data_IF_526049711146
#
_entry.id   IF_526049711146
#
_cell.length_a   1.000
_cell.length_b   1.000
_cell.length_c   1.000
_cell.angle_alpha   90.00
_cell.angle_beta   90.00
_cell.angle_gamma   90.00
#
_symmetry.space_group_name_H-M   'P 1'
#
loop_
_entity.id
_entity.type
_entity.pdbx_description
1 polymer ?
#
# COMPACT_ATOMS: atom_id res chain seq x y z
N UNK A 1 37.28 -27.68 -9.96
CA UNK A 1 36.30 -25.80 -10.40
C UNK A 1 35.07 -26.18 -11.12
N UNK A 2 35.01 -27.48 -11.90
CA UNK A 2 33.59 -27.80 -12.09
C UNK A 2 32.58 -27.81 -10.97
N UNK A 3 32.83 -28.98 -10.18
CA UNK A 3 31.84 -29.30 -8.47
C UNK A 3 31.14 -27.89 -8.58
N UNK A 4 32.55 -26.75 -8.10
CA UNK A 4 31.92 -25.94 -6.90
C UNK A 4 31.45 -24.80 -7.96
N UNK A 5 31.26 -25.03 -8.94
CA UNK A 5 30.18 -24.17 -10.17
C UNK A 5 29.09 -24.94 -9.87
N UNK A 6 28.91 -25.87 -9.77
CA UNK A 6 28.13 -26.77 -10.02
C UNK A 6 26.87 -26.63 -8.57
N UNK A 7 27.58 -26.45 -7.65
CA UNK A 7 27.02 -26.40 -6.39
C UNK A 7 26.99 -24.99 -6.25
N UNK A 8 27.40 -23.90 -6.24
CA UNK A 8 27.16 -22.44 -6.59
C UNK A 8 25.34 -22.17 -7.26
N UNK A 9 25.21 -23.46 -8.46
CA UNK A 9 24.06 -23.22 -9.12
C UNK A 9 23.30 -23.71 -8.45
N UNK A 10 23.31 -24.92 -7.15
CA UNK A 10 22.19 -25.58 -6.92
C UNK A 10 21.81 -24.78 -5.64
N UNK A 11 22.41 -23.78 -4.81
CA UNK A 11 22.55 -23.50 -3.79
C UNK A 11 21.28 -21.81 -4.43
N UNK A 12 21.21 -21.32 -5.18
CA UNK A 12 20.05 -20.42 -6.01
C UNK A 12 18.78 -20.50 -6.03
N UNK A 13 18.71 -22.19 -6.57
CA UNK A 13 17.30 -22.77 -6.44
C UNK A 13 16.95 -22.61 -5.35
N UNK A 14 17.34 -23.03 -4.58
CA UNK A 14 16.28 -23.06 -3.52
C UNK A 14 16.42 -21.58 -2.72
N UNK A 15 16.55 -20.89 -3.24
CA UNK A 15 15.91 -19.14 -2.84
C UNK A 15 14.72 -18.86 -3.44
N UNK A 16 14.43 -19.23 -4.71
CA UNK A 16 12.80 -19.24 -5.47
C UNK A 16 11.72 -19.47 -4.58
N UNK A 17 11.65 -20.35 -3.58
CA UNK A 17 10.21 -21.06 -3.04
C UNK A 17 9.64 -20.54 -1.82
N UNK A 18 10.36 -19.69 -0.91
CA UNK A 18 9.46 -19.12 0.25
C UNK A 18 7.79 -19.31 -0.27
N UNK A 19 7.13 -20.43 0.13
CA UNK A 19 5.81 -20.51 0.74
C UNK A 19 5.03 -19.08 0.92
N UNK A 20 4.86 -18.06 -0.05
CA UNK A 20 4.13 -17.43 0.78
C UNK A 20 2.53 -17.92 0.98
N UNK A 21 2.33 -17.99 2.11
CA UNK A 21 1.49 -18.81 2.81
C UNK A 21 0.09 -17.01 2.61
N UNK A 22 -0.47 -17.61 1.75
CA UNK A 22 -1.99 -16.21 1.45
C UNK A 22 -2.78 -16.97 2.00
N UNK A 23 -3.03 -16.31 3.50
CA UNK A 23 -4.33 -16.24 3.80
C UNK A 23 -5.57 -15.93 3.25
N UNK A 24 -6.34 -16.69 3.36
CA UNK A 24 -7.47 -16.63 1.80
C UNK A 24 -8.44 -15.73 3.14
N UNK A 25 -7.98 -14.60 2.96
CA UNK A 25 -9.27 -13.39 3.84
C UNK A 25 -10.42 -13.59 3.25
N UNK A 26 -11.42 -14.33 3.50
CA UNK A 26 -12.61 -13.68 3.54
C UNK A 26 -13.27 -12.30 3.50
N UNK A 27 -13.10 -11.70 2.67
CA UNK A 27 -13.35 -10.37 2.61
C UNK A 27 -14.94 -9.94 2.51
N UNK A 28 -15.87 -9.89 3.61
CA UNK A 28 -16.94 -9.22 3.56
C UNK A 28 -16.66 -7.79 2.82
N UNK A 29 -17.60 -7.56 2.12
CA UNK A 29 -18.15 -6.24 1.35
C UNK A 29 -18.99 -5.43 1.57
N UNK A 30 -18.99 -3.86 1.57
CA UNK A 30 -20.21 -3.13 1.69
C UNK A 30 -20.20 -2.98 3.17
N UNK A 31 -21.51 -2.41 4.08
CA UNK A 31 -21.81 -2.36 5.22
C UNK A 31 -21.15 -3.55 6.63
N UNK A 32 -21.08 -4.84 6.07
CA UNK A 32 -20.33 -6.01 6.39
C UNK A 32 -19.11 -5.55 7.05
N UNK A 33 -18.26 -4.72 6.08
CA UNK A 33 -17.00 -4.38 6.62
C UNK A 33 -16.72 -3.69 7.29
N UNK A 34 -17.91 -2.96 7.84
CA UNK A 34 -17.77 -1.54 8.94
C UNK A 34 -17.46 -2.31 10.58
N UNK A 35 -16.60 -0.93 10.94
CA UNK A 35 -16.41 -1.29 12.50
C UNK A 35 -17.66 -1.62 13.48
N UNK A 36 -17.54 -2.38 14.00
CA UNK A 36 -19.43 -2.50 15.27
C UNK A 36 -19.12 -1.43 15.80
N UNK A 37 -20.06 -0.56 16.12
CA UNK A 37 -19.57 0.35 17.31
C UNK A 37 -20.34 -0.14 18.33
N UNK A 38 -19.93 0.75 19.79
CA UNK A 38 -20.14 0.43 21.43
C UNK A 38 -21.37 0.90 21.68
N UNK A 39 -22.56 0.37 22.16
CA UNK A 39 -23.31 0.37 22.53
C UNK A 39 -23.58 1.47 23.99
N UNK A 40 -24.16 2.63 23.97
CA UNK A 40 -24.27 3.20 25.23
C UNK A 40 -22.56 3.95 25.40
N UNK A 41 -21.94 4.46 24.53
CA UNK A 41 -20.58 4.98 24.35
C UNK A 41 -20.90 6.01 22.62
N UNK A 42 -20.21 7.06 23.20
CA UNK A 42 -19.36 7.44 22.14
C UNK A 42 -18.54 7.08 21.16
N UNK A 43 -18.52 6.46 19.58
CA UNK A 43 -18.56 6.08 19.18
C UNK A 43 -17.30 7.33 18.02
N UNK A 44 -16.25 7.47 18.24
CA UNK A 44 -15.01 8.12 17.41
C UNK A 44 -14.66 7.56 16.01
N UNK A 45 -14.80 7.91 14.82
CA UNK A 45 -14.11 7.10 13.21
C UNK A 45 -13.09 8.29 12.84
N UNK A 46 -12.64 7.75 13.10
CA UNK A 46 -10.94 8.54 12.46
C UNK A 46 -10.64 7.92 11.25
N UNK A 47 -11.29 8.76 10.11
CA UNK A 47 -10.77 8.59 8.65
C UNK A 47 -10.05 9.39 8.01
N UNK A 48 -8.90 8.42 7.84
CA UNK A 48 -7.49 9.19 7.48
C UNK A 48 -7.76 9.46 5.96
N UNK A 49 -7.81 10.24 5.10
CA UNK A 49 -8.27 10.29 3.98
C UNK A 49 -7.36 11.16 3.10
N UNK A 50 -6.97 11.85 1.92
CA UNK A 50 -6.30 12.34 1.15
C UNK A 50 -7.69 13.25 0.54
N UNK A 51 -6.97 14.46 0.09
CA UNK A 51 -8.03 15.14 -0.69
C UNK A 51 -6.92 15.28 -2.28
N UNK A 52 -6.94 14.78 -3.17
CA UNK A 52 -6.18 14.65 -4.51
C UNK A 52 -7.24 15.79 -5.70
N UNK A 53 -6.78 16.63 -5.54
CA UNK A 53 -7.05 17.84 -6.89
C UNK A 53 -6.53 17.19 -8.31
N UNK A 54 -7.75 16.90 -9.47
CA UNK A 54 -7.37 16.48 -10.33
C UNK A 54 -6.83 17.60 -11.06
N UNK A 55 -5.90 18.49 -11.03
CA UNK A 55 -5.78 19.33 -12.18
C UNK A 55 -6.34 20.61 -11.90
N UNK A 56 -5.78 21.49 -10.72
CA UNK A 56 -6.22 22.79 -9.96
C UNK A 56 -4.87 24.12 -10.15
N UNK A 57 -4.28 23.67 -9.37
CA UNK A 57 -2.96 24.78 -9.01
C UNK A 57 -1.99 24.33 -10.35
N UNK A 58 -1.72 22.81 -9.94
CA UNK A 58 -0.86 22.46 -10.96
C UNK A 58 -2.00 21.34 -11.97
N UNK A 59 -0.98 20.98 -12.88
CA UNK A 59 -1.37 19.87 -13.38
C UNK A 59 -1.53 18.56 -13.22
N UNK A 60 -2.71 17.45 -14.00
CA UNK A 60 -2.62 15.72 -12.83
C UNK A 60 -1.63 15.41 -12.84
N UNK A 61 -0.40 15.85 -14.49
CA UNK A 61 0.72 14.61 -14.04
C UNK A 61 2.30 15.73 -12.94
N UNK A 62 2.05 16.74 -12.51
CA UNK A 62 2.43 17.44 -11.61
C UNK A 62 2.00 17.06 -10.27
N UNK A 63 0.74 17.01 -10.17
CA UNK A 63 0.40 16.05 -8.66
C UNK A 63 0.74 14.63 -8.73
N UNK A 64 0.42 14.18 -9.91
CA UNK A 64 1.00 12.82 -9.64
C UNK A 64 2.32 12.06 -9.40
N UNK A 65 2.94 12.87 -10.22
CA UNK A 65 4.22 13.00 -10.14
C UNK A 65 5.51 13.78 -9.29
N UNK A 66 4.60 14.69 -8.73
CA UNK A 66 5.46 15.79 -7.83
C UNK A 66 5.94 16.65 -8.75
N UNK A 67 5.70 17.77 -8.49
CA UNK A 67 6.03 19.23 -9.05
C UNK A 67 7.79 19.32 -8.66
N UNK A 68 8.65 19.40 -9.77
CA UNK A 68 10.08 19.99 -9.29
C UNK A 68 10.43 20.90 -8.12
N UNK A 69 10.56 20.47 -7.17
CA UNK A 69 10.68 21.95 -5.96
C UNK A 69 10.07 23.25 -5.83
N UNK A 70 8.77 23.27 -5.51
CA UNK A 70 8.78 24.06 -4.67
C UNK A 70 7.56 23.64 -3.61
N UNK A 71 8.40 24.03 -2.18
CA UNK A 71 7.22 23.73 -1.35
C UNK A 71 6.01 24.73 -1.44
N UNK A 72 5.01 24.92 -2.39
CA UNK A 72 3.81 24.99 -2.36
C UNK A 72 3.02 25.00 -0.41
N UNK A 73 3.66 25.66 -0.09
CA UNK A 73 2.47 25.68 1.18
C UNK A 73 1.39 26.66 0.85
N UNK A 74 0.47 25.55 0.49
CA UNK A 74 -1.39 26.29 -0.02
C UNK A 74 -1.46 25.98 1.13
N UNK A 75 -1.54 26.85 1.90
CA UNK A 75 -2.92 26.24 3.42
C UNK A 75 -3.82 26.16 2.18
N UNK A 76 -4.86 25.03 2.70
CA UNK A 76 -5.94 24.42 2.64
C UNK A 76 -7.11 23.86 3.98
#
# INVERSE_FOLDING_TARGET
MKILIFLLVISSIQAHSFPIWKEKKNLNCGYRSCPIMKEGMINVHIVPHTHDDVGWVQTVDQYYNGSECYYVFHFM
#
